data_IF_826836911355
#
_entry.id   IF_826836911355
#
_cell.length_a   1.000
_cell.length_b   1.000
_cell.length_c   1.000
_cell.angle_alpha   90.00
_cell.angle_beta   90.00
_cell.angle_gamma   90.00
#
_symmetry.space_group_name_H-M   'P 1'
#
loop_
_entity.id
_entity.type
_entity.pdbx_description
1 polymer ?
#
# COMPACT_ATOMS: atom_id res chain seq x y z
N UNK A 1 -47.33 -10.22 51.31
CA UNK A 1 -46.64 -9.16 50.34
C UNK A 1 -45.26 -9.59 49.94
N UNK A 2 -44.54 -10.23 49.27
CA UNK A 2 -43.50 -10.93 48.86
C UNK A 2 -43.58 -12.64 48.96
N UNK A 3 -43.29 -12.97 47.63
CA UNK A 3 -42.82 -14.12 47.18
C UNK A 3 -42.31 -14.39 45.88
N UNK A 4 -41.05 -14.21 45.77
CA UNK A 4 -40.14 -14.02 44.50
C UNK A 4 -40.03 -15.38 43.84
N UNK A 5 -40.54 -14.78 42.20
CA UNK A 5 -40.89 -15.95 41.38
C UNK A 5 -38.98 -15.40 40.80
N UNK A 6 -38.37 -16.68 40.88
CA UNK A 6 -37.14 -17.01 39.92
C UNK A 6 -37.40 -17.02 38.33
N UNK A 7 -36.58 -15.73 37.60
CA UNK A 7 -37.01 -15.85 36.39
C UNK A 7 -35.48 -17.21 36.02
N UNK A 8 -35.66 -17.85 35.64
CA UNK A 8 -34.55 -19.00 35.21
C UNK A 8 -34.14 -18.07 33.71
N UNK A 9 -33.04 -18.05 33.93
CA UNK A 9 -32.67 -17.49 32.27
C UNK A 9 -32.43 -19.05 31.26
N UNK A 10 -33.34 -18.47 30.54
CA UNK A 10 -33.02 -19.47 29.35
C UNK A 10 -32.33 -19.55 28.59
N UNK A 11 -31.40 -20.96 28.28
CA UNK A 11 -30.86 -21.14 27.50
C UNK A 11 -30.52 -20.73 26.40
N UNK A 12 -29.79 -19.80 26.24
CA UNK A 12 -29.04 -19.66 24.57
C UNK A 12 -28.93 -20.77 23.60
N UNK A 13 -29.91 -21.39 23.18
CA UNK A 13 -30.05 -22.50 22.11
C UNK A 13 -28.85 -22.17 21.57
N UNK A 14 -28.05 -22.40 21.05
CA UNK A 14 -27.12 -22.34 20.05
C UNK A 14 -27.05 -23.38 18.50
N UNK A 15 -27.28 -22.71 17.79
CA UNK A 15 -27.60 -23.31 16.47
C UNK A 15 -26.99 -25.09 16.38
N UNK A 16 -25.70 -24.74 16.91
CA UNK A 16 -24.76 -25.81 16.48
C UNK A 16 -25.22 -27.09 17.44
N UNK A 17 -26.59 -27.30 18.22
CA UNK A 17 -27.13 -28.27 19.12
C UNK A 17 -28.23 -28.82 18.21
N UNK A 18 -28.78 -28.07 17.30
CA UNK A 18 -29.88 -28.54 16.77
C UNK A 18 -29.54 -29.22 15.55
N UNK A 19 -28.70 -29.16 14.66
CA UNK A 19 -28.63 -29.65 13.35
C UNK A 19 -27.32 -30.62 13.46
N UNK A 20 -27.14 -31.99 12.92
CA UNK A 20 -25.88 -32.94 12.68
C UNK A 20 -25.21 -32.04 11.35
N UNK A 21 -23.82 -32.05 11.39
CA UNK A 21 -22.61 -31.19 10.31
C UNK A 21 -23.74 -31.46 8.68
N UNK A 22 -23.79 -32.68 8.34
CA UNK A 22 -24.41 -32.62 6.72
C UNK A 22 -25.65 -31.99 7.03
N UNK A 23 -26.51 -31.54 8.02
CA UNK A 23 -27.78 -30.46 7.69
C UNK A 23 -27.23 -29.26 7.26
N UNK A 24 -26.55 -28.89 8.10
CA UNK A 24 -26.22 -27.30 7.77
C UNK A 24 -25.40 -27.20 6.88
N UNK A 25 -24.48 -28.09 7.02
CA UNK A 25 -23.75 -28.19 5.18
C UNK A 25 -25.14 -27.94 4.26
N UNK A 26 -26.23 -28.94 3.79
CA UNK A 26 -27.34 -29.05 3.15
C UNK A 26 -27.61 -27.42 3.06
N UNK A 27 -28.20 -26.73 4.39
CA UNK A 27 -28.50 -25.08 4.36
C UNK A 27 -27.98 -23.71 3.47
N UNK A 28 -26.29 -24.49 3.51
CA UNK A 28 -25.17 -23.66 3.22
C UNK A 28 -25.12 -24.02 1.71
N UNK A 29 -25.83 -25.05 0.83
CA UNK A 29 -25.44 -25.08 -0.50
C UNK A 29 -26.73 -24.47 -0.78
N UNK A 30 -27.85 -24.08 -0.41
CA UNK A 30 -28.62 -23.32 -0.99
C UNK A 30 -28.04 -21.58 -0.97
N UNK A 31 -28.17 -21.63 -2.19
CA UNK A 31 -27.11 -20.11 -2.48
C UNK A 31 -28.10 -18.70 -1.63
N UNK A 32 -29.07 -18.80 -2.00
CA UNK A 32 -30.22 -17.44 -1.22
C UNK A 32 -29.62 -17.93 0.43
N UNK A 33 -30.18 -19.31 1.17
CA UNK A 33 -29.89 -19.14 1.89
C UNK A 33 -28.48 -18.57 2.55
N UNK A 34 -27.32 -19.11 2.02
CA UNK A 34 -26.13 -18.85 2.46
C UNK A 34 -25.81 -17.33 2.03
N UNK A 35 -26.11 -16.58 0.89
CA UNK A 35 -25.85 -15.51 1.08
C UNK A 35 -26.31 -14.49 1.92
N UNK A 36 -28.07 -14.70 2.68
CA UNK A 36 -28.20 -14.06 3.85
C UNK A 36 -27.48 -14.58 4.80
N UNK A 37 -27.54 -15.46 5.19
CA UNK A 37 -26.47 -16.07 6.60
C UNK A 37 -25.11 -14.73 6.17
N UNK A 38 -24.64 -14.75 5.37
CA UNK A 38 -23.55 -14.25 5.31
C UNK A 38 -23.60 -12.69 4.83
N UNK A 39 -24.73 -12.17 4.74
CA UNK A 39 -24.80 -10.44 4.55
C UNK A 39 -24.80 -10.16 6.03
N UNK A 40 -25.24 -10.96 7.35
CA UNK A 40 -25.17 -10.23 8.27
C UNK A 40 -24.37 -10.12 9.50
N UNK A 41 -23.38 -11.25 8.64
CA UNK A 41 -21.76 -11.35 9.52
C UNK A 41 -20.40 -10.07 9.17
N UNK A 42 -20.22 -10.09 10.29
CA UNK A 42 -19.12 -9.21 10.15
C UNK A 42 -17.61 -9.69 9.62
N UNK A 43 -16.70 -8.87 9.09
CA UNK A 43 -15.81 -9.42 8.15
C UNK A 43 -15.02 -10.61 9.14
N UNK A 44 -14.70 -10.48 10.66
CA UNK A 44 -13.82 -11.40 10.99
C UNK A 44 -14.98 -12.57 11.43
N UNK A 45 -16.15 -12.64 11.44
CA UNK A 45 -17.22 -13.88 11.60
C UNK A 45 -17.04 -14.76 10.18
N UNK A 46 -16.87 -14.40 9.29
CA UNK A 46 -16.74 -14.29 7.48
C UNK A 46 -15.35 -15.44 7.57
N UNK A 47 -13.94 -14.63 8.11
CA UNK A 47 -13.13 -14.85 8.07
C UNK A 47 -12.74 -16.16 8.74
N UNK A 48 -13.58 -16.34 10.20
CA UNK A 48 -13.35 -17.35 11.38
C UNK A 48 -14.47 -18.70 10.44
N UNK A 49 -15.39 -18.66 9.58
CA UNK A 49 -16.11 -19.31 9.09
C UNK A 49 -15.52 -19.79 8.14
N UNK A 50 -15.18 -19.09 6.93
CA UNK A 50 -13.83 -19.90 5.83
C UNK A 50 -12.41 -20.96 6.36
N UNK A 51 -12.29 -20.27 7.70
CA UNK A 51 -11.18 -21.03 8.12
C UNK A 51 -11.45 -21.81 9.16
N UNK A 52 -12.75 -22.13 8.98
CA UNK A 52 -13.26 -23.61 10.24
C UNK A 52 -12.70 -25.05 9.49
N UNK A 53 -13.09 -24.75 7.83
CA UNK A 53 -13.71 -26.01 7.10
C UNK A 53 -13.11 -25.92 5.85
N UNK A 54 -12.98 -26.97 5.37
CA UNK A 54 -12.40 -27.37 3.71
C UNK A 54 -13.98 -26.65 3.07
N UNK A 55 -15.00 -26.79 3.14
CA UNK A 55 -16.34 -26.77 2.63
C UNK A 55 -16.63 -24.92 2.85
N UNK A 56 -16.66 -24.53 3.86
CA UNK A 56 -16.39 -23.29 4.17
C UNK A 56 -15.49 -22.26 3.20
N UNK A 57 -13.97 -22.66 3.50
CA UNK A 57 -13.17 -22.25 2.77
C UNK A 57 -13.29 -22.25 1.23
N UNK A 58 -14.09 -22.81 0.42
CA UNK A 58 -13.97 -23.39 -0.92
C UNK A 58 -15.41 -21.99 -1.50
N UNK A 59 -16.13 -22.06 -0.18
CA UNK A 59 -17.52 -20.69 -0.38
C UNK A 59 -17.14 -19.51 -0.24
N UNK A 60 -15.58 -19.38 -0.12
CA UNK A 60 -15.18 -17.59 0.00
C UNK A 60 -15.61 -17.14 -1.53
N UNK A 61 -15.40 -17.93 -2.26
CA UNK A 61 -16.00 -17.55 -4.16
C UNK A 61 -17.48 -17.28 -3.86
N UNK A 62 -18.15 -17.54 -3.05
CA UNK A 62 -19.48 -17.20 -2.76
C UNK A 62 -19.50 -15.43 -2.09
N UNK A 63 -18.93 -16.02 -1.05
CA UNK A 63 -18.83 -14.27 -0.14
C UNK A 63 -18.27 -13.18 -0.58
N UNK A 64 -17.08 -13.45 -1.26
CA UNK A 64 -16.46 -12.62 -1.99
C UNK A 64 -16.52 -12.45 -3.35
N UNK A 65 -17.53 -12.77 -4.03
CA UNK A 65 -17.96 -12.90 -5.69
C UNK A 65 -17.16 -11.78 -6.71
N UNK A 66 -15.81 -11.65 -6.92
CA UNK A 66 -15.48 -9.96 -7.74
C UNK A 66 -16.24 -10.23 -8.71
N UNK A 67 -16.40 -11.28 -9.67
CA UNK A 67 -17.63 -11.05 -10.79
C UNK A 67 -18.63 -10.04 -11.02
N UNK A 68 -19.40 -10.71 -9.52
CA UNK A 68 -20.84 -10.25 -8.64
C UNK A 68 -20.59 -8.75 -8.33
N UNK A 69 -18.89 -8.58 -7.93
CA UNK A 69 -18.67 -7.18 -7.35
C UNK A 69 -18.83 -5.79 -8.55
N UNK A 70 -18.09 -6.35 -9.51
CA UNK A 70 -18.05 -5.72 -10.76
C UNK A 70 -19.12 -5.60 -11.52
N UNK A 71 -19.90 -6.56 -11.28
CA UNK A 71 -21.15 -6.25 -12.78
C UNK A 71 -22.01 -4.52 -12.18
N UNK A 72 -21.48 -4.08 -10.81
CA UNK A 72 -22.16 -3.12 -10.22
C UNK A 72 -21.75 -1.98 -11.90
N UNK A 73 -20.52 -1.88 -12.52
CA UNK A 73 -19.67 -1.10 -13.08
C UNK A 73 -19.89 -1.81 -14.67
N UNK A 74 -19.82 -2.51 -14.68
CA UNK A 74 -19.18 -3.97 -16.09
C UNK A 74 -20.58 -5.40 -16.42
N UNK A 75 -20.75 -4.82 -17.59
CA UNK A 75 -21.61 -5.81 -18.18
C UNK A 75 -20.72 -7.08 -18.33
N UNK A 76 -19.74 -7.24 -18.91
CA UNK A 76 -18.79 -8.06 -19.26
C UNK A 76 -17.21 -8.01 -18.12
N UNK A 77 -17.76 -8.17 -16.79
CA UNK A 77 -16.47 -8.46 -15.67
C UNK A 77 -15.58 -9.10 -15.67
N UNK A 78 -15.45 -10.26 -16.87
CA UNK A 78 -14.63 -11.54 -17.23
C UNK A 78 -13.63 -10.90 -18.04
N UNK A 79 -14.51 -10.15 -19.17
CA UNK A 79 -13.47 -9.72 -20.16
C UNK A 79 -12.54 -8.93 -19.53
N UNK A 80 -12.93 -7.99 -18.85
CA UNK A 80 -12.41 -7.00 -18.67
C UNK A 80 -11.40 -7.24 -17.58
N UNK A 81 -11.85 -8.51 -16.58
CA UNK A 81 -10.36 -8.69 -15.32
C UNK A 81 -9.60 -10.14 -16.82
N UNK A 82 -9.54 -10.36 -17.75
CA UNK A 82 -8.67 -10.86 -19.14
C UNK A 82 -7.76 -9.44 -19.39
N UNK A 83 -8.56 -8.43 -19.80
CA UNK A 83 -7.95 -6.79 -19.98
C UNK A 83 -6.52 -6.66 -18.51
N UNK A 84 -6.99 -6.94 -17.55
CA UNK A 84 -6.45 -6.50 -16.37
C UNK A 84 -5.40 -7.63 -16.15
N UNK A 85 -4.95 -9.03 -16.65
CA UNK A 85 -4.20 -9.91 -16.93
C UNK A 85 -2.97 -9.70 -17.33
N UNK A 86 -3.71 -9.39 -18.88
CA UNK A 86 -3.02 -8.82 -20.00
C UNK A 86 -2.22 -8.07 -20.17
N UNK A 87 -2.72 -7.10 -19.05
CA UNK A 87 -1.77 -5.29 -19.06
C UNK A 87 -1.20 -5.05 -17.44
N UNK A 88 -1.56 -6.16 -16.30
CA UNK A 88 -1.06 -5.89 -15.27
C UNK A 88 -1.61 -4.77 -14.26
N UNK A 89 -3.20 -4.22 -14.57
CA UNK A 89 -3.66 -3.48 -14.08
C UNK A 89 -4.53 -3.43 -12.76
N UNK A 90 -4.24 -2.63 -12.03
CA UNK A 90 -4.86 -2.74 -10.86
C UNK A 90 -6.44 -1.91 -10.52
N UNK A 91 -7.54 -2.75 -9.66
CA UNK A 91 -8.60 -1.76 -9.37
C UNK A 91 -7.86 -1.47 -7.85
N UNK A 92 -7.86 -0.34 -6.88
CA UNK A 92 -8.00 -0.01 -6.11
C UNK A 92 -8.60 1.04 -5.42
N UNK A 93 -8.19 1.74 -4.42
CA UNK A 93 -8.72 3.03 -3.80
C UNK A 93 -10.49 1.86 -3.03
N UNK A 94 -11.53 3.24 -3.45
CA UNK A 94 -12.70 3.00 -3.10
C UNK A 94 -13.27 1.83 -2.88
N UNK A 95 -13.25 1.46 -4.19
CA UNK A 95 -14.23 -0.20 -4.29
C UNK A 95 -13.50 -1.20 -4.28
N UNK A 96 -12.01 -1.04 -4.13
CA UNK A 96 -11.42 -2.05 -3.61
C UNK A 96 -11.57 -2.30 -1.88
N UNK A 97 -11.63 -1.22 -1.25
CA UNK A 97 -12.04 -1.08 0.09
C UNK A 97 -13.28 -1.82 0.46
N UNK A 98 -14.88 -1.44 -0.66
CA UNK A 98 -15.73 -2.12 -1.22
C UNK A 98 -16.20 -3.43 -0.68
N UNK A 99 -15.20 -4.13 -1.59
CA UNK A 99 -15.37 -5.18 -2.20
C UNK A 99 -14.61 -6.45 -0.49
N UNK A 100 -13.70 -5.99 0.02
CA UNK A 100 -13.34 -6.49 1.15
C UNK A 100 -14.53 -6.04 2.59
N UNK A 101 -15.03 -5.17 2.39
CA UNK A 101 -16.03 -4.99 3.57
C UNK A 101 -17.15 -5.54 3.45
N UNK A 102 -17.39 -5.80 1.91
CA UNK A 102 -18.90 -5.91 1.17
C UNK A 102 -20.00 -4.82 1.72
N UNK A 103 -19.51 -4.01 1.33
CA UNK A 103 -20.27 -2.65 1.26
C UNK A 103 -20.92 -2.18 0.06
N UNK A 104 -21.50 -1.12 0.03
CA UNK A 104 -21.23 -0.07 -1.54
C UNK A 104 -21.35 1.54 -0.95
N UNK A 105 -21.03 2.19 -1.20
CA UNK A 105 -21.43 3.11 -1.25
C UNK A 105 -22.31 4.22 -2.27
N UNK A 106 -22.93 4.98 -2.30
CA UNK A 106 -24.13 5.61 -3.29
C UNK A 106 -23.63 5.87 -4.59
N UNK A 107 -22.29 6.97 -4.43
CA UNK A 107 -21.45 7.76 -4.97
C UNK A 107 -19.83 7.14 -5.58
N UNK A 108 -20.36 5.81 -5.71
CA UNK A 108 -19.14 4.67 -5.47
C UNK A 108 -18.29 5.04 -7.02
N UNK A 109 -17.19 5.25 -7.32
CA UNK A 109 -16.16 5.17 -8.70
C UNK A 109 -15.59 3.67 -8.36
N UNK A 110 -15.07 3.34 -10.24
CA UNK A 110 -14.30 2.19 -10.52
C UNK A 110 -12.53 2.92 -10.97
N UNK A 111 -11.80 2.76 -9.66
CA UNK A 111 -10.68 3.38 -10.28
C UNK A 111 -9.39 2.30 -10.60
N UNK A 112 -9.35 2.25 -11.92
CA UNK A 112 -7.82 1.94 -12.25
C UNK A 112 -6.87 2.25 -13.09
N UNK A 113 -6.16 1.53 -11.97
CA UNK A 113 -4.80 2.14 -12.35
C UNK A 113 -3.80 1.32 -13.36
N UNK A 114 -3.32 1.96 -14.17
CA UNK A 114 -2.97 1.34 -15.38
C UNK A 114 -1.58 2.13 -15.70
N UNK A 115 -0.70 1.38 -16.52
CA UNK A 115 0.69 1.76 -16.87
C UNK A 115 0.75 1.66 -18.50
N UNK A 116 1.38 2.52 -19.14
CA UNK A 116 1.48 2.39 -20.47
C UNK A 116 0.30 2.85 -21.57
N UNK A 117 0.81 3.63 -22.78
CA UNK A 117 -0.19 3.66 -23.51
C UNK A 117 -1.49 2.50 -23.85
N UNK A 118 -0.99 1.42 -24.64
CA UNK A 118 -1.30 0.29 -25.48
C UNK A 118 -2.64 -0.45 -24.60
N UNK A 119 -2.09 -0.55 -23.17
CA UNK A 119 -3.05 -0.57 -22.15
C UNK A 119 -4.36 0.26 -21.91
N UNK A 120 -4.00 1.24 -22.12
CA UNK A 120 -4.94 2.48 -21.58
C UNK A 120 -6.14 2.62 -22.62
N UNK A 121 -5.19 2.37 -23.99
CA UNK A 121 -6.03 2.30 -25.51
C UNK A 121 -7.25 1.16 -25.20
N UNK A 122 -6.58 -0.18 -24.99
CA UNK A 122 -7.37 -1.04 -24.89
C UNK A 122 -8.39 -0.93 -23.91
N UNK A 123 -8.05 -0.91 -22.97
CA UNK A 123 -8.92 -0.49 -21.65
C UNK A 123 -10.54 0.44 -22.12
N UNK A 124 -9.66 1.67 -22.72
CA UNK A 124 -10.73 2.92 -23.21
C UNK A 124 -11.51 2.12 -24.18
N UNK A 125 -10.88 1.17 -25.13
CA UNK A 125 -11.87 0.60 -26.46
C UNK A 125 -12.70 -0.37 -25.51
N UNK A 126 -12.38 -0.91 -24.94
CA UNK A 126 -13.59 -1.76 -24.00
C UNK A 126 -14.82 -1.37 -23.44
N UNK A 127 -13.82 -0.34 -22.55
CA UNK A 127 -15.28 0.50 -21.99
C UNK A 127 -16.58 0.69 -23.03
N UNK A 128 -15.91 1.10 -24.41
CA UNK A 128 -16.68 2.42 -25.30
C UNK A 128 -17.37 1.43 -26.08
N UNK A 129 -16.78 0.27 -26.31
CA UNK A 129 -17.35 -0.45 -27.86
C UNK A 129 -18.17 -1.67 -26.37
N UNK A 130 -17.73 -2.00 -25.83
CA UNK A 130 -18.41 -3.56 -25.19
C UNK A 130 -19.08 -3.29 -24.09
N UNK A 131 -18.61 -1.76 -22.94
CA UNK A 131 -19.59 -1.65 -21.93
C UNK A 131 -20.11 -0.29 -21.84
N UNK A 132 -20.24 0.10 -23.34
CA UNK A 132 -21.23 1.39 -24.00
C UNK A 132 -21.15 2.63 -22.56
N UNK A 133 -19.76 2.78 -22.16
CA UNK A 133 -19.25 4.14 -21.34
C UNK A 133 -19.15 4.94 -22.86
N UNK A 134 -19.58 6.39 -21.94
CA UNK A 134 -18.90 7.71 -23.07
C UNK A 134 -17.58 8.25 -22.25
N UNK A 135 -16.76 8.21 -22.88
CA UNK A 135 -15.73 9.14 -22.18
C UNK A 135 -15.97 10.88 -22.22
N UNK A 136 -15.65 11.63 -21.07
CA UNK A 136 -15.65 12.39 -20.65
C UNK A 136 -14.43 13.15 -20.35
N UNK A 137 -13.92 14.29 -21.29
CA UNK A 137 -12.51 15.13 -21.37
C UNK A 137 -12.78 16.13 -19.90
N UNK A 138 -11.84 15.95 -19.00
CA UNK A 138 -11.79 17.09 -17.81
C UNK A 138 -10.89 18.37 -18.70
N UNK A 139 -11.50 19.42 -18.43
CA UNK A 139 -10.63 21.00 -18.81
C UNK A 139 -9.44 20.85 -18.82
N UNK A 140 -9.27 21.08 -20.59
CA UNK A 140 -7.49 20.49 -20.80
C UNK A 140 -7.32 19.50 -21.18
N UNK A 141 -8.45 18.44 -20.97
CA UNK A 141 -8.01 17.21 -21.89
C UNK A 141 -8.69 17.35 -23.56
N UNK A 142 -8.13 16.41 -24.47
CA UNK A 142 -8.24 16.37 -25.74
C UNK A 142 -9.86 15.60 -25.63
N UNK A 143 -10.60 16.37 -26.58
CA UNK A 143 -12.18 15.73 -26.74
C UNK A 143 -12.24 14.65 -27.17
N UNK A 144 -11.60 13.46 -27.46
CA UNK A 144 -11.50 12.54 -28.00
C UNK A 144 -10.33 11.68 -27.04
N UNK A 145 -10.51 10.24 -27.00
CA UNK A 145 -10.53 9.74 -25.78
C UNK A 145 -8.55 9.37 -26.52
N UNK A 146 -8.29 8.67 -27.17
CA UNK A 146 -7.64 8.51 -28.25
C UNK A 146 -6.37 9.25 -28.32
N UNK A 147 -6.16 10.85 -28.34
CA UNK A 147 -6.04 11.86 -28.75
C UNK A 147 -5.31 12.25 -26.72
N UNK A 148 -6.76 11.95 -25.87
CA UNK A 148 -6.18 12.24 -24.82
C UNK A 148 -5.38 11.84 -24.12
N UNK A 149 -5.38 10.06 -24.22
CA UNK A 149 -4.18 9.05 -23.83
C UNK A 149 -3.00 9.84 -24.42
N UNK A 150 -2.74 9.86 -25.70
CA UNK A 150 -1.59 9.49 -26.35
C UNK A 150 -0.72 11.34 -25.76
N UNK A 151 -1.70 12.57 -25.72
CA UNK A 151 -1.18 13.64 -25.42
C UNK A 151 -0.94 13.52 -23.88
N UNK A 152 -0.79 13.20 -23.19
CA UNK A 152 -1.02 12.84 -21.89
C UNK A 152 0.23 13.08 -20.92
N UNK A 153 1.26 13.04 -21.42
CA UNK A 153 2.98 13.43 -21.20
C UNK A 153 2.50 14.76 -21.19
N UNK A 154 2.70 14.97 -22.44
CA UNK A 154 2.96 16.61 -22.56
C UNK A 154 1.77 17.68 -22.06
N UNK A 155 0.83 17.33 -22.13
CA UNK A 155 -0.65 17.86 -20.76
C UNK A 155 0.23 17.91 -19.73
N UNK A 156 0.41 16.91 -19.02
CA UNK A 156 1.16 16.67 -18.07
C UNK A 156 2.47 17.59 -17.46
N UNK A 157 3.24 17.49 -18.40
CA UNK A 157 4.61 18.10 -17.93
C UNK A 157 3.91 19.86 -18.25
N UNK A 158 3.53 20.60 -19.22
CA UNK A 158 2.73 21.70 -19.14
C UNK A 158 2.10 22.47 -18.00
N UNK A 159 1.37 21.18 -17.69
CA UNK A 159 0.60 21.54 -15.88
C UNK A 159 1.88 22.06 -14.95
N UNK A 160 2.98 20.80 -14.83
CA UNK A 160 3.67 21.11 -14.19
C UNK A 160 4.55 22.47 -14.44
N UNK A 161 4.86 22.71 -15.42
CA UNK A 161 5.42 23.85 -15.68
C UNK A 161 4.82 24.71 -14.81
N UNK A 162 3.55 25.15 -15.69
CA UNK A 162 2.17 26.48 -15.09
C UNK A 162 2.52 26.27 -13.09
N UNK A 163 2.64 25.22 -13.37
CA UNK A 163 2.26 25.44 -11.35
C UNK A 163 3.59 26.13 -10.82
N UNK A 164 5.15 25.66 -11.62
CA UNK A 164 6.33 26.51 -11.48
C UNK A 164 6.34 28.13 -11.23
N UNK A 165 5.98 28.33 -12.68
CA UNK A 165 6.25 29.59 -13.12
C UNK A 165 5.13 30.67 -12.05
N UNK A 166 3.56 30.20 -11.74
CA UNK A 166 3.01 31.13 -11.02
C UNK A 166 3.06 31.26 -9.49
N UNK A 167 4.01 30.46 -8.96
CA UNK A 167 4.19 30.70 -7.37
C UNK A 167 3.84 30.10 -6.47
N UNK A 168 2.09 29.97 -6.75
CA UNK A 168 1.51 29.30 -6.22
C UNK A 168 1.46 27.88 -7.16
N UNK A 169 1.81 26.65 -5.96
CA UNK A 169 1.37 25.56 -6.68
C UNK A 169 -0.08 25.30 -6.53
N UNK A 170 -0.55 24.91 -7.91
CA UNK A 170 -2.12 25.55 -8.47
C UNK A 170 -3.01 25.27 -7.19
N UNK A 171 -3.90 26.21 -7.06
CA UNK A 171 -4.60 26.13 -6.36
C UNK A 171 -6.05 25.01 -6.31
N UNK A 172 -6.12 23.88 -4.86
CA UNK A 172 -6.81 22.93 -5.20
C UNK A 172 -8.26 23.04 -5.81
N UNK A 173 -8.90 24.42 -5.36
CA UNK A 173 -10.11 24.83 -6.29
C UNK A 173 -10.18 24.80 -7.83
N UNK A 174 -9.34 25.48 -8.46
CA UNK A 174 -8.93 25.20 -10.19
C UNK A 174 -8.94 23.98 -10.31
N UNK A 175 -7.70 23.60 -9.91
CA UNK A 175 -7.60 21.97 -10.20
C UNK A 175 -8.72 20.74 -9.89
N UNK A 176 -9.42 20.88 -8.67
CA UNK A 176 -11.01 19.84 -9.10
C UNK A 176 -11.62 20.27 -9.54
N UNK A 177 -11.99 21.77 -10.30
CA UNK A 177 -12.40 21.91 -11.61
C UNK A 177 -11.96 20.89 -13.03
N UNK A 178 -10.59 20.75 -13.34
CA UNK A 178 -9.77 20.22 -14.14
C UNK A 178 -9.51 19.46 -14.28
N UNK A 179 -9.00 18.33 -13.08
CA UNK A 179 -8.72 16.80 -12.79
C UNK A 179 -8.75 16.79 -11.15
N UNK A 180 -10.10 15.97 -10.78
CA UNK A 180 -10.27 15.57 -9.57
C UNK A 180 -8.87 14.65 -8.91
N UNK A 181 -8.09 14.08 -9.04
CA UNK A 181 -6.96 13.82 -8.72
C UNK A 181 -5.39 14.73 -8.89
N UNK A 182 -5.66 15.73 -9.92
CA UNK A 182 -4.87 16.97 -9.66
C UNK A 182 -4.65 17.46 -8.46
N UNK A 183 -5.62 17.74 -7.73
CA UNK A 183 -5.83 18.21 -6.63
C UNK A 183 -5.00 17.44 -5.30
N UNK A 184 -4.36 16.16 -5.70
CA UNK A 184 -3.76 15.42 -4.77
C UNK A 184 -2.15 15.78 -5.21
N UNK A 185 -0.95 15.73 -4.66
CA UNK A 185 0.18 15.90 -4.57
C UNK A 185 0.79 14.64 -5.14
N UNK A 186 0.00 13.94 -6.02
CA UNK A 186 0.39 12.58 -6.83
C UNK A 186 0.98 12.56 -7.46
N UNK A 187 2.58 11.58 -7.14
CA UNK A 187 3.74 11.78 -8.13
C UNK A 187 3.73 10.62 -9.41
N UNK A 188 3.39 9.46 -8.78
CA UNK A 188 3.14 8.96 -9.93
C UNK A 188 1.71 8.51 -11.29
N UNK A 189 1.23 9.51 -11.18
CA UNK A 189 0.03 9.57 -12.10
C UNK A 189 0.18 10.67 -12.85
N UNK A 190 0.10 10.28 -14.39
CA UNK A 190 0.33 11.15 -15.55
C UNK A 190 -1.07 11.93 -16.04
N UNK A 191 -1.99 11.02 -15.86
CA UNK A 191 -3.56 11.53 -16.21
C UNK A 191 -4.59 10.83 -15.55
N UNK A 192 -6.18 11.14 -15.88
CA UNK A 192 -7.00 10.57 -15.23
C UNK A 192 -8.10 10.52 -16.40
N UNK A 193 -8.26 9.47 -17.08
CA UNK A 193 -9.60 9.52 -17.86
C UNK A 193 -10.73 9.06 -17.59
N UNK A 194 -11.82 9.71 -17.43
CA UNK A 194 -13.22 9.69 -16.56
C UNK A 194 -14.15 8.67 -17.79
N UNK A 195 -14.66 7.74 -17.23
CA UNK A 195 -16.12 7.01 -18.70
C UNK A 195 -17.14 7.17 -17.69
N UNK A 196 -18.25 7.34 -18.33
CA UNK A 196 -19.37 7.47 -17.78
C UNK A 196 -20.24 7.09 -18.17
N UNK A 197 -21.48 6.35 -17.98
CA UNK A 197 -22.68 5.56 -18.41
C UNK A 197 -24.04 6.07 -17.07
N UNK A 198 -24.86 6.19 -18.24
CA UNK A 198 -26.16 6.55 -17.35
C UNK A 198 -26.19 8.16 -16.70
N UNK A 199 -25.21 8.85 -17.62
CA UNK A 199 -25.08 10.09 -16.22
C UNK A 199 -26.21 10.85 -16.42
N UNK A 200 -27.57 10.78 -16.92
CA UNK A 200 -28.82 11.32 -16.71
C UNK A 200 -29.57 10.77 -15.56
N UNK A 201 -29.08 9.70 -15.73
CA UNK A 201 -30.05 9.10 -14.38
C UNK A 201 -28.98 8.77 -12.87
N UNK A 202 -29.01 10.14 -12.31
CA UNK A 202 -28.45 9.60 -10.61
C UNK A 202 -28.58 8.14 -10.25
N UNK A 203 -29.08 7.92 -10.00
CA UNK A 203 -29.87 6.33 -9.50
C UNK A 203 -28.90 5.53 -10.34
N UNK A 204 -28.88 5.39 -11.78
CA UNK A 204 -27.64 4.33 -12.58
C UNK A 204 -26.49 4.60 -12.81
N UNK A 205 -26.26 5.96 -12.61
CA UNK A 205 -24.84 6.57 -12.89
C UNK A 205 -24.08 5.70 -12.25
N UNK A 206 -22.71 5.33 -13.35
CA UNK A 206 -21.94 4.72 -13.46
C UNK A 206 -20.69 5.47 -13.86
N UNK A 207 -19.22 5.45 -12.91
CA UNK A 207 -18.25 6.16 -13.05
C UNK A 207 -16.94 4.77 -13.20
N UNK A 208 -15.93 4.92 -14.60
CA UNK A 208 -14.74 4.39 -14.20
C UNK A 208 -14.04 5.49 -14.36
N UNK A 209 -12.75 5.57 -14.21
CA UNK A 209 -11.64 6.34 -14.19
C UNK A 209 -10.61 5.12 -14.52
N UNK A 210 -10.04 5.65 -15.72
CA UNK A 210 -8.37 5.10 -15.99
C UNK A 210 -8.03 6.00 -15.82
N UNK A 211 -6.58 5.42 -14.63
CA UNK A 211 -5.93 6.14 -13.62
C UNK A 211 -4.55 5.92 -14.71
N UNK A 212 -4.08 6.80 -15.48
CA UNK A 212 -2.66 6.27 -16.17
C UNK A 212 -1.19 6.49 -14.80
N UNK A 213 -0.67 5.59 -14.77
CA UNK A 213 0.31 5.47 -13.79
C UNK A 213 1.60 5.70 -14.45
N UNK A 214 3.29 6.81 -13.74
CA UNK A 214 4.67 6.85 -14.24
C UNK A 214 4.72 5.82 -13.31
N UNK A 215 5.10 4.16 -14.19
CA UNK A 215 5.69 3.26 -13.59
C UNK A 215 4.41 2.32 -12.95
N UNK A 216 4.84 1.23 -12.12
CA UNK A 216 4.05 0.18 -11.77
C UNK A 216 2.60 0.54 -11.32
N UNK A 217 1.89 -0.14 -11.57
CA UNK A 217 -0.14 0.53 -10.76
C UNK A 217 0.56 0.92 -9.55
N UNK A 218 0.55 -0.36 -8.74
CA UNK A 218 1.32 -0.58 -7.04
C UNK A 218 2.01 0.40 -6.35
N UNK A 219 2.88 1.24 -7.14
CA UNK A 219 3.60 2.33 -6.87
C UNK A 219 2.90 3.21 -6.86
N UNK A 220 1.56 3.43 -7.88
CA UNK A 220 1.45 4.87 -7.64
C UNK A 220 0.64 4.53 -6.15
N UNK A 221 -0.53 3.36 -5.52
CA UNK A 221 -1.12 2.99 -4.93
C UNK A 221 -0.78 2.95 -3.34
N UNK A 222 0.87 3.04 -3.52
CA UNK A 222 1.34 2.74 -2.16
C UNK A 222 1.93 4.04 -1.57
N UNK A 223 2.40 5.16 -3.18
CA UNK A 223 3.18 6.22 -2.94
C UNK A 223 2.66 7.69 -2.93
N UNK A 224 0.73 7.39 -3.27
CA UNK A 224 0.30 8.43 -3.52
C UNK A 224 -1.08 8.53 -3.01
N UNK A 225 -1.30 7.41 -2.33
CA UNK A 225 -2.66 7.42 -1.15
C UNK A 225 -2.28 8.21 -0.30
N UNK A 226 -3.41 8.98 0.53
CA UNK A 226 -3.52 9.99 1.67
C UNK A 226 -3.78 9.11 2.78
N UNK A 227 -4.06 7.92 2.96
CA UNK A 227 -4.34 6.77 4.37
C UNK A 227 -4.69 5.42 4.11
N UNK A 228 -3.75 4.75 4.91
CA UNK A 228 -3.69 3.52 5.07
C UNK A 228 -5.44 2.58 4.71
N UNK A 229 -6.27 3.21 5.56
CA UNK A 229 -7.41 1.87 4.52
C UNK A 229 -7.80 2.15 3.30
N UNK A 230 -7.62 3.00 2.37
CA UNK A 230 -7.65 2.70 1.09
C UNK A 230 -6.26 2.17 0.50
N UNK A 231 -5.21 1.41 1.22
CA UNK A 231 -4.86 0.33 1.12
C UNK A 231 -5.24 -0.77 0.81
N UNK A 232 -6.04 -0.87 -0.14
CA UNK A 232 -6.30 -2.18 -0.43
C UNK A 232 -6.35 -2.30 -2.24
N UNK A 233 -6.35 -3.20 -2.75
CA UNK A 233 -6.13 -3.43 -4.06
C UNK A 233 -6.51 -4.77 -4.73
N UNK A 234 -6.94 -5.10 -5.89
CA UNK A 234 -6.75 -6.22 -6.42
C UNK A 234 -6.17 -6.04 -7.75
N UNK A 235 -6.28 -7.42 -8.21
CA UNK A 235 -5.52 -7.42 -9.67
C UNK A 235 -7.00 -8.25 -10.35
N UNK A 236 -6.39 -9.27 -11.34
CA UNK A 236 -7.28 -9.92 -11.83
C UNK A 236 -7.84 -11.67 -11.30
N UNK A 237 -6.75 -12.04 -10.37
CA UNK A 237 -6.55 -13.38 -9.71
C UNK A 237 -6.57 -12.74 -8.24
N UNK A 238 -6.40 -12.02 -7.54
CA UNK A 238 -5.69 -12.03 -6.36
C UNK A 238 -5.96 -10.89 -5.68
N UNK A 239 -7.09 -10.46 -4.35
CA UNK A 239 -7.61 -8.81 -3.66
C UNK A 239 -6.13 -9.14 -2.48
N UNK A 240 -5.65 -7.89 -2.32
CA UNK A 240 -4.89 -7.97 -1.00
C UNK A 240 -5.36 -6.25 -0.73
N UNK A 241 -5.12 -6.87 0.73
CA UNK A 241 -5.50 -5.65 1.76
C UNK A 241 -3.91 -5.18 2.58
N UNK A 242 -3.78 -3.95 2.74
CA UNK A 242 -2.03 -3.55 3.41
C UNK A 242 -2.48 -3.98 5.12
N UNK A 243 -3.25 -3.36 5.51
CA UNK A 243 -3.85 -2.93 6.73
C UNK A 243 -5.34 -3.49 7.38
N UNK A 244 -5.33 -4.93 6.92
CA UNK A 244 -6.71 -5.14 7.25
C UNK A 244 -7.26 -5.38 8.73
N UNK A 245 -6.04 -5.37 9.65
CA UNK A 245 -6.85 -5.38 11.05
C UNK A 245 -7.32 -3.87 11.37
N UNK A 246 -6.17 -2.95 11.01
CA UNK A 246 -6.89 -2.04 11.41
C UNK A 246 -7.87 -1.11 10.39
N UNK A 247 -8.05 -1.93 8.87
CA UNK A 247 -9.18 -0.75 8.70
C UNK A 247 -10.22 -1.77 8.68
N UNK A 248 -10.61 -3.20 8.89
CA UNK A 248 -11.45 -3.78 8.94
C UNK A 248 -12.05 -4.08 10.45
N UNK A 249 -11.18 -3.91 11.70
CA UNK A 249 -11.60 -4.69 12.93
C UNK A 249 -11.48 -3.72 13.87
N UNK A 250 -10.00 -2.63 13.54
CA UNK A 250 -10.59 -1.65 14.44
C UNK A 250 -11.19 -0.19 13.69
N UNK A 251 -11.49 -0.11 12.29
CA UNK A 251 -12.04 1.06 12.13
C UNK A 251 -10.94 2.14 11.95
N UNK A 252 -9.63 1.57 11.90
CA UNK A 252 -8.54 2.53 12.06
C UNK A 252 -8.08 3.13 10.59
N UNK A 253 -7.31 3.82 10.59
CA UNK A 253 -6.53 4.69 9.53
C UNK A 253 -5.23 5.95 9.69
N UNK A 254 -4.07 5.03 9.71
CA UNK A 254 -3.03 6.21 9.25
C UNK A 254 -3.03 7.37 8.27
N UNK A 255 -2.79 8.41 8.59
CA UNK A 255 -2.44 9.92 7.45
C UNK A 255 -0.88 9.04 7.21
N UNK A 256 -1.31 8.89 5.29
CA UNK A 256 0.22 8.70 5.04
C UNK A 256 0.75 9.92 4.15
N UNK A 257 0.28 11.37 4.20
CA UNK A 257 0.67 12.55 3.59
C UNK A 257 0.26 13.48 4.03
N UNK A 258 1.18 14.79 3.88
CA UNK A 258 0.73 15.96 4.37
C UNK A 258 -0.97 16.07 4.38
N UNK A 259 -1.50 17.34 5.58
CA UNK A 259 -2.88 17.90 5.36
C UNK A 259 -2.98 19.12 4.27
N UNK A 260 -3.62 18.72 3.24
CA UNK A 260 -3.83 19.64 2.31
C UNK A 260 -5.85 19.86 2.75
N UNK A 261 -6.01 21.13 2.16
CA UNK A 261 -7.91 21.06 2.19
C UNK A 261 -8.60 20.11 1.66
N UNK A 262 -7.74 19.39 0.11
CA UNK A 262 -8.46 18.53 -0.51
C UNK A 262 -8.14 16.96 0.61
N UNK A 263 -7.15 17.17 0.98
CA UNK A 263 -7.30 15.85 1.94
C UNK A 263 -8.25 15.65 3.12
N UNK A 264 -8.30 17.37 3.28
CA UNK A 264 -9.21 16.79 5.01
C UNK A 264 -10.46 16.39 4.42
N UNK A 265 -11.11 16.92 3.43
CA UNK A 265 -12.35 16.80 2.98
C UNK A 265 -12.52 14.92 2.42
N UNK A 266 -10.73 14.51 1.69
CA UNK A 266 -11.15 12.86 1.56
C UNK A 266 -11.21 12.03 3.21
N UNK A 267 -10.58 12.90 3.79
CA UNK A 267 -10.51 11.97 5.23
C UNK A 267 -12.05 11.87 6.13
N UNK A 268 -12.65 13.19 5.75
CA UNK A 268 -14.18 13.48 6.32
C UNK A 268 -15.28 12.78 5.49
N UNK A 269 -14.83 12.23 4.10
CA UNK A 269 -15.43 11.39 3.68
C UNK A 269 -15.89 9.68 4.48
N UNK A 270 -14.48 9.47 5.27
CA UNK A 270 -14.36 8.45 5.85
C UNK A 270 -14.52 8.42 6.78
N UNK A 271 -14.77 9.65 7.93
CA UNK A 271 -14.89 9.48 8.56
C UNK A 271 -16.44 9.42 9.52
N UNK A 272 -17.44 10.32 8.36
CA UNK A 272 -18.60 9.66 8.08
C UNK A 272 -19.03 8.57 7.81
N UNK A 273 -18.18 8.10 7.37
CA UNK A 273 -18.35 6.61 7.26
C UNK A 273 -17.95 5.06 8.40
N UNK A 274 -17.89 6.04 9.74
CA UNK A 274 -17.22 5.44 11.03
C UNK A 274 -15.89 4.95 10.62
N UNK A 275 -15.10 5.51 9.95
CA UNK A 275 -13.55 5.34 10.08
C UNK A 275 -12.96 6.85 10.78
N UNK A 276 -11.70 6.17 12.18
CA UNK A 276 -11.26 6.83 12.37
C UNK A 276 -9.58 7.11 11.85
N UNK A 277 -9.67 8.68 11.30
CA UNK A 277 -8.30 8.62 10.57
C UNK A 277 -7.37 9.29 11.90
N UNK A 278 -6.32 8.65 12.10
CA UNK A 278 -5.63 9.58 13.21
C UNK A 278 -3.96 10.10 12.40
N UNK A 279 -4.00 11.27 12.73
CA UNK A 279 -2.54 12.12 12.71
C UNK A 279 -1.41 10.96 13.43
N UNK A 280 -0.34 10.68 12.95
CA UNK A 280 0.69 10.03 14.26
C UNK A 280 1.31 10.51 15.28
N UNK A 281 1.11 12.18 14.91
CA UNK A 281 1.97 12.95 16.58
C UNK A 281 1.32 12.64 18.09
N UNK A 282 0.21 11.71 18.25
CA UNK A 282 0.32 11.34 19.61
C UNK A 282 0.33 9.89 19.68
N UNK A 283 1.10 8.89 19.16
CA UNK A 283 1.97 7.67 19.30
C UNK A 283 2.74 7.77 20.05
N UNK A 284 3.80 8.81 20.36
CA UNK A 284 4.80 9.34 21.36
C UNK A 284 5.36 9.99 21.97
N UNK A 285 4.09 10.43 22.58
CA UNK A 285 3.89 11.62 23.93
C UNK A 285 4.26 11.55 25.17
N UNK A 286 4.62 10.12 25.30
CA UNK A 286 4.74 9.24 26.60
C UNK A 286 5.87 8.36 26.14
N UNK A 287 7.40 8.89 25.62
CA UNK A 287 8.22 8.49 26.20
C UNK A 287 8.95 9.64 26.36
N UNK A 288 9.65 9.48 27.88
CA UNK A 288 10.67 10.66 28.96
C UNK A 288 11.45 11.32 27.35
N UNK A 289 12.16 12.36 27.50
CA UNK A 289 12.91 12.79 26.19
C UNK A 289 13.99 12.81 27.25
N UNK A 290 14.51 11.58 27.77
CA UNK A 290 15.88 12.15 28.10
C UNK A 290 16.75 11.10 27.76
N UNK A 291 16.17 9.80 27.16
CA UNK A 291 16.91 8.98 26.21
C UNK A 291 17.45 9.28 24.40
N UNK A 292 18.85 9.31 24.48
CA UNK A 292 18.96 9.55 22.95
C UNK A 292 18.40 7.90 22.30
N UNK A 293 17.52 7.62 22.13
CA UNK A 293 16.63 6.64 21.88
C UNK A 293 15.99 6.92 20.76
N UNK A 294 16.47 6.72 19.57
CA UNK A 294 16.17 7.09 18.11
C UNK A 294 14.74 7.12 18.22
N UNK A 295 13.75 8.35 17.87
CA UNK A 295 12.34 8.22 17.43
C UNK A 295 12.36 7.38 16.23
N UNK A 296 12.43 5.95 16.57
CA UNK A 296 11.97 4.70 15.74
C UNK A 296 10.85 4.52 15.52
N UNK A 297 10.30 3.91 14.79
CA UNK A 297 9.28 3.24 14.51
C UNK A 297 9.38 1.88 15.63
N UNK A 298 9.07 2.05 16.45
CA UNK A 298 8.81 0.65 17.40
C UNK A 298 7.94 0.05 16.49
N UNK A 299 8.46 -1.51 16.56
CA UNK A 299 7.47 -2.59 15.15
C UNK A 299 6.59 -2.93 16.47
N UNK A 300 5.15 -2.52 15.97
CA UNK A 300 4.08 -2.20 16.48
C UNK A 300 2.58 -3.32 15.44
N UNK A 301 2.96 -4.65 15.48
CA UNK A 301 2.44 -5.26 14.68
C UNK A 301 2.36 -5.03 13.17
N UNK A 302 1.21 -4.40 12.44
CA UNK A 302 1.05 -4.42 11.46
C UNK A 302 1.90 -2.65 10.44
N UNK A 303 2.49 -2.57 11.45
CA UNK A 303 2.94 -0.92 11.47
C UNK A 303 4.21 -1.41 11.76
N UNK A 304 5.50 -1.80 10.97
CA UNK A 304 6.78 -2.04 10.64
C UNK A 304 7.45 -1.15 9.53
N UNK A 305 8.83 -1.09 9.87
CA UNK A 305 9.66 -0.38 9.25
C UNK A 305 9.93 -0.55 7.30
N UNK A 306 9.38 -2.07 7.57
CA UNK A 306 9.93 -2.79 6.02
C UNK A 306 8.59 -3.76 6.18
N UNK A 307 8.19 -4.10 4.86
CA UNK A 307 7.01 -5.05 5.29
C UNK A 307 6.66 -5.51 3.67
N UNK A 308 6.28 -6.73 3.48
CA UNK A 308 5.91 -6.87 1.84
C UNK A 308 4.10 -7.21 1.40
N UNK A 309 4.08 -7.29 0.34
CA UNK A 309 2.79 -7.51 -0.02
C UNK A 309 2.48 -8.91 0.64
N UNK A 310 1.31 -9.48 1.27
CA UNK A 310 1.29 -10.12 1.18
C UNK A 310 2.24 -10.99 2.36
N UNK A 311 2.72 -10.52 3.20
CA UNK A 311 3.02 -10.57 4.26
C UNK A 311 1.86 -11.17 5.38
N UNK A 312 2.35 -11.48 6.55
CA UNK A 312 1.25 -11.81 7.78
C UNK A 312 0.80 -10.85 8.31
N UNK A 313 1.04 -9.51 8.01
CA UNK A 313 -0.20 -8.80 8.39
C UNK A 313 -0.97 -7.86 6.99
N UNK A 314 -0.80 -8.91 6.19
CA UNK A 314 -1.58 -8.37 4.85
C UNK A 314 -2.63 -9.36 4.86
N UNK A 315 -3.97 -9.09 4.18
CA UNK A 315 -4.98 -9.92 3.96
C UNK A 315 -5.26 -10.18 2.51
N UNK A 316 -4.35 -11.42 2.28
CA UNK A 316 -4.53 -11.94 0.22
C UNK A 316 -5.86 -13.14 0.43
N UNK A 317 -6.50 -12.73 -0.65
CA UNK A 317 -7.51 -13.32 -1.04
C UNK A 317 -7.37 -13.56 -2.19
N UNK A 318 -7.38 -14.92 -2.60
CA UNK A 318 -7.69 -15.45 -4.19
C UNK A 318 -8.92 -15.65 -4.79
N UNK A 319 -8.76 -15.19 -6.28
CA UNK A 319 -10.19 -14.88 -6.39
C UNK A 319 -10.89 -15.86 -7.28
N UNK A 320 -11.81 -15.98 -7.83
CA UNK A 320 -12.27 -17.21 -8.86
C UNK A 320 -11.60 -16.37 -10.29
N UNK A 321 -10.85 -17.24 -10.87
CA UNK A 321 -10.04 -17.34 -12.19
C UNK A 321 -10.77 -17.95 -13.10
N UNK A 322 -11.99 -18.35 -13.19
CA UNK A 322 -12.75 -19.50 -14.39
C UNK A 322 -12.93 -17.75 -15.38
N UNK A 323 -12.94 -18.63 -16.35
CA UNK A 323 -13.05 -18.46 -17.69
C UNK A 323 -12.10 -16.76 -18.40
N UNK A 324 -11.27 -16.53 -17.03
CA UNK A 324 -10.57 -15.22 -17.66
C UNK A 324 -9.29 -16.13 -17.97
N UNK A 325 -9.09 -14.83 -19.32
CA UNK A 325 -7.97 -15.32 -20.29
C UNK A 325 -6.66 -14.38 -19.28
N UNK A 326 -5.67 -15.35 -19.61
CA UNK A 326 -4.46 -14.72 -18.20
C UNK A 326 -3.40 -15.62 -19.53
N UNK A 327 -2.28 -14.43 -19.76
CA UNK A 327 -1.09 -14.88 -20.73
C UNK A 327 -0.64 -15.97 -19.69
N UNK A 328 0.26 -16.99 -20.09
CA UNK A 328 0.45 -17.97 -19.44
C UNK A 328 2.02 -17.37 -18.65
N UNK A 329 2.30 -16.74 -18.73
CA UNK A 329 3.48 -16.06 -17.99
C UNK A 329 3.19 -14.86 -16.96
N UNK A 330 1.84 -14.79 -16.12
CA UNK A 330 1.46 -13.93 -15.62
C UNK A 330 1.90 -14.34 -14.01
N UNK A 331 2.82 -14.41 -13.81
CA UNK A 331 3.98 -14.67 -12.30
C UNK A 331 3.13 -13.68 -11.21
N UNK A 332 3.45 -14.39 -10.00
CA UNK A 332 3.02 -13.59 -8.50
C UNK A 332 4.11 -12.18 -7.98
N UNK A 333 3.78 -11.28 -9.44
CA UNK A 333 4.53 -10.36 -8.86
C UNK A 333 4.53 -9.40 -8.20
N UNK A 334 2.97 -8.99 -7.65
CA UNK A 334 3.04 -8.36 -6.53
C UNK A 334 3.22 -8.63 -4.94
N UNK A 335 3.53 -9.66 -5.21
CA UNK A 335 3.60 -10.45 -3.93
C UNK A 335 5.19 -10.30 -3.48
N UNK A 336 6.17 -10.21 -4.24
CA UNK A 336 7.27 -9.61 -4.16
C UNK A 336 7.74 -8.49 -3.56
N UNK A 337 6.71 -7.37 -4.31
CA UNK A 337 6.99 -5.80 -3.64
C UNK A 337 6.65 -5.79 -2.33
N UNK A 338 7.95 -5.19 -2.00
CA UNK A 338 8.23 -4.75 -0.86
C UNK A 338 8.41 -3.08 -0.77
N UNK A 339 8.17 -2.53 0.71
CA UNK A 339 7.77 -1.16 1.14
C UNK A 339 8.12 -0.83 2.50
N UNK A 340 8.98 0.12 2.95
CA UNK A 340 9.28 0.65 3.91
C UNK A 340 8.47 1.62 4.30
N UNK A 341 8.21 2.11 5.74
CA UNK A 341 7.61 3.15 6.36
C UNK A 341 8.34 3.55 7.56
N UNK A 342 8.34 5.28 7.36
CA UNK A 342 8.97 5.85 7.76
C UNK A 342 8.20 7.23 8.72
N UNK A 343 8.48 7.52 10.00
CA UNK A 343 7.64 8.33 10.59
C UNK A 343 8.86 9.92 11.46
N UNK A 344 9.68 9.51 10.83
CA UNK A 344 11.03 10.26 11.20
C UNK A 344 11.82 10.65 10.14
N UNK A 345 12.45 11.60 9.48
CA UNK A 345 13.39 11.56 9.28
C UNK A 345 15.19 12.20 9.92
N UNK A 346 16.05 12.36 9.32
CA UNK A 346 17.31 12.64 9.73
C UNK A 346 17.86 12.78 8.98
N UNK A 347 18.39 14.27 9.12
CA UNK A 347 18.67 15.27 8.59
C UNK A 347 20.24 16.02 9.05
N UNK A 348 20.93 16.55 8.64
CA UNK A 348 22.59 17.19 9.23
C UNK A 348 22.22 18.37 9.02
N UNK A 349 21.99 19.40 10.40
CA UNK A 349 21.91 20.95 9.72
C UNK A 349 22.82 21.20 9.41
N UNK A 350 23.13 22.71 8.82
CA UNK A 350 24.30 23.50 8.12
C UNK A 350 25.63 23.66 9.30
N UNK A 351 25.48 22.98 10.37
CA UNK A 351 26.68 22.86 11.50
C UNK A 351 27.03 21.59 11.35
N UNK A 352 26.48 20.66 10.83
CA UNK A 352 27.02 19.06 11.09
C UNK A 352 26.43 18.28 12.14
N UNK A 353 25.08 18.76 12.73
CA UNK A 353 24.54 18.30 13.84
C UNK A 353 23.04 17.09 13.30
N UNK A 354 23.08 16.20 13.65
CA UNK A 354 21.98 15.18 13.41
C UNK A 354 20.65 15.59 14.08
N UNK A 355 19.55 16.03 13.18
CA UNK A 355 18.87 16.75 13.69
C UNK A 355 17.36 15.36 13.52
N UNK A 356 16.49 15.25 14.26
CA UNK A 356 15.37 14.82 14.11
C UNK A 356 14.49 15.26 13.87
N UNK A 357 13.75 14.74 12.78
CA UNK A 357 12.21 15.29 12.25
C UNK A 357 10.71 14.91 12.48
N UNK A 358 10.24 14.58 13.27
CA UNK A 358 8.69 13.79 13.21
C UNK A 358 7.60 14.14 11.78
N UNK A 359 7.25 13.17 11.33
CA UNK A 359 5.82 13.43 10.50
C UNK A 359 4.53 13.35 11.03
N UNK A 360 3.86 14.12 11.06
CA UNK A 360 2.59 13.93 11.22
C UNK A 360 1.44 12.74 11.00
N UNK A 361 2.08 12.00 9.78
CA UNK A 361 2.16 11.02 9.14
C UNK A 361 3.08 9.73 8.86
N UNK A 362 2.17 8.79 8.26
CA UNK A 362 3.06 7.82 8.15
C UNK A 362 3.83 7.87 6.49
N UNK A 363 4.76 7.87 6.38
CA UNK A 363 5.29 8.11 5.12
C UNK A 363 5.93 7.15 4.60
N UNK A 364 5.52 6.08 3.52
CA UNK A 364 5.90 4.87 2.79
C UNK A 364 6.53 5.24 1.70
N UNK A 365 8.00 4.17 2.00
CA UNK A 365 8.58 4.72 0.89
C UNK A 365 8.94 3.20 0.31
N UNK A 366 8.96 3.35 -1.21
CA UNK A 366 8.94 2.08 -1.98
C UNK A 366 9.49 3.06 -3.49
N UNK A 367 10.04 2.30 -4.28
CA UNK A 367 10.78 2.61 -5.57
C UNK A 367 10.37 1.10 -6.85
N UNK A 368 10.04 1.83 -7.73
CA UNK A 368 10.10 1.15 -9.18
C UNK A 368 11.40 0.47 -8.73
N UNK A 369 11.11 -1.08 -9.13
CA UNK A 369 12.97 -1.29 -9.81
C UNK A 369 12.63 -2.16 -10.74
N UNK A 370 13.60 -1.97 -11.45
CA UNK A 370 13.45 -2.67 -13.33
C UNK A 370 14.68 -3.91 -13.59
N UNK A 371 14.99 -5.04 -13.56
CA UNK A 371 16.29 -5.57 -13.87
C UNK A 371 15.78 -6.66 -15.01
N UNK A 372 17.04 -6.59 -15.93
CA UNK A 372 17.14 -7.79 -17.17
C UNK A 372 16.70 -8.85 -16.75
N UNK A 373 16.46 -9.45 -15.58
CA UNK A 373 16.15 -10.96 -15.37
C UNK A 373 15.20 -10.60 -14.71
N UNK A 374 13.98 -9.58 -14.35
CA UNK A 374 12.71 -9.43 -13.79
C UNK A 374 11.87 -9.64 -15.15
N UNK A 375 10.69 -10.20 -15.60
CA UNK A 375 9.48 -10.51 -16.33
C UNK A 375 9.14 -9.14 -16.04
N UNK A 376 8.92 -8.52 -14.50
CA UNK A 376 7.81 -7.96 -14.45
C UNK A 376 8.66 -6.59 -13.60
N UNK A 377 8.62 -5.47 -13.49
CA UNK A 377 9.00 -4.77 -12.53
C UNK A 377 8.15 -4.82 -11.32
N UNK A 378 9.16 -4.72 -10.28
CA UNK A 378 8.19 -4.53 -8.48
C UNK A 378 9.35 -3.74 -7.60
N UNK A 379 8.47 -3.61 -7.21
CA UNK A 379 8.70 -2.49 -5.57
C UNK A 379 9.71 -2.91 -4.93
N UNK A 380 10.91 -2.38 -4.80
CA UNK A 380 11.66 -2.44 -3.32
C UNK A 380 11.31 -1.11 -2.21
N UNK A 381 12.04 -1.35 -0.59
CA UNK A 381 12.10 -0.63 -0.03
C UNK A 381 13.01 0.50 -0.20
N UNK A 382 12.42 2.23 -0.50
CA UNK A 382 12.85 3.07 -0.91
C UNK A 382 13.22 3.59 0.55
N UNK A 383 14.42 2.42 1.17
CA UNK A 383 15.63 3.33 2.32
C UNK A 383 16.85 3.39 1.40
N UNK A 384 16.87 3.59 0.09
CA UNK A 384 17.78 3.79 -0.83
C UNK A 384 18.94 5.38 -0.56
N UNK A 385 19.37 5.25 0.60
CA UNK A 385 20.77 5.99 0.17
C UNK A 385 21.17 5.46 -0.94
N UNK A 386 21.40 5.99 -1.62
CA UNK A 386 21.60 5.82 -3.60
C UNK A 386 22.66 4.54 -3.56
N UNK A 387 23.54 3.83 -2.80
CA UNK A 387 23.97 2.66 -2.19
C UNK A 387 23.38 1.74 -2.71
N UNK A 388 22.01 1.23 -2.46
CA UNK A 388 21.55 -0.11 -2.26
C UNK A 388 20.70 -0.45 -3.52
N UNK A 389 20.59 0.54 -4.23
CA UNK A 389 19.93 0.46 -5.53
C UNK A 389 20.85 0.28 -6.78
N UNK A 390 21.92 0.52 -6.03
CA UNK A 390 23.03 0.90 -7.49
C UNK A 390 23.86 -0.69 -6.83
N UNK A 391 23.69 -1.41 -5.54
CA UNK A 391 24.13 -2.68 -5.52
C UNK A 391 23.19 -3.75 -5.94
N UNK A 392 21.77 -3.69 -5.65
CA UNK A 392 21.02 -4.76 -6.17
C UNK A 392 21.09 -4.43 -7.75
N UNK A 393 21.03 -3.47 -8.27
CA UNK A 393 21.45 -3.22 -9.88
C UNK A 393 22.78 -3.98 -10.49
N UNK A 394 23.78 -3.89 -10.07
CA UNK A 394 25.20 -4.47 -9.79
C UNK A 394 24.94 -6.22 -9.70
N UNK A 395 24.59 -6.15 -8.86
CA UNK A 395 23.99 -7.45 -8.74
C UNK A 395 23.06 -8.53 -9.75
N UNK A 396 22.06 -7.83 -9.96
CA UNK A 396 20.89 -8.39 -10.76
C UNK A 396 22.24 -8.27 -12.85
N UNK A 397 23.01 -7.25 -12.76
CA UNK A 397 23.91 -7.35 -13.89
C UNK A 397 24.63 -8.55 -13.60
N UNK A 398 25.45 -8.45 -13.13
CA UNK A 398 26.00 -9.45 -12.68
C UNK A 398 25.56 -11.28 -13.38
N UNK A 399 24.00 -11.67 -12.80
CA UNK A 399 23.57 -12.34 -12.45
C UNK A 399 23.11 -12.57 -13.92
N UNK A 400 22.70 -11.44 -15.24
CA UNK A 400 22.98 -11.36 -16.32
C UNK A 400 24.32 -11.63 -17.29
N UNK A 401 24.85 -11.35 -17.05
CA UNK A 401 26.35 -11.08 -17.26
C UNK A 401 26.85 -12.95 -17.19
N UNK A 402 26.19 -13.40 -16.53
CA UNK A 402 26.45 -14.65 -15.99
C UNK A 402 25.99 -16.21 -17.07
N UNK A 403 24.59 -15.01 -17.32
CA UNK A 403 23.72 -16.27 -18.44
C UNK A 403 23.77 -16.01 -19.66
N UNK A 404 25.20 -15.51 -20.35
CA UNK A 404 25.67 -15.52 -21.52
C UNK A 404 26.84 -16.64 -21.61
N UNK A 405 26.35 -17.32 -21.09
CA UNK A 405 27.39 -18.60 -20.51
C UNK A 405 26.53 -19.85 -21.23
N UNK A 406 25.64 -19.88 -22.06
CA UNK A 406 25.56 -21.05 -22.57
C UNK A 406 24.01 -21.21 -22.31
N UNK A 407 23.10 -21.72 -23.41
CA UNK A 407 21.63 -21.16 -23.53
C UNK A 407 21.00 -22.61 -22.58
N UNK A 408 21.40 -23.13 -21.29
CA UNK A 408 20.68 -23.34 -20.36
C UNK A 408 20.07 -23.21 -19.47
N UNK A 409 18.48 -23.46 -19.31
CA UNK A 409 17.68 -22.81 -18.32
C UNK A 409 18.21 -22.72 -16.70
N UNK A 410 18.47 -22.44 -16.25
CA UNK A 410 18.67 -21.85 -14.48
C UNK A 410 17.09 -22.47 -14.39
N UNK A 411 17.24 -24.06 -14.10
CA UNK A 411 16.40 -24.55 -13.17
C UNK A 411 16.11 -23.90 -11.99
N UNK A 412 15.32 -22.60 -11.71
CA UNK A 412 15.25 -22.26 -9.88
C UNK A 412 15.09 -23.22 -8.54
N UNK A 413 14.65 -24.04 -8.91
CA UNK A 413 14.41 -25.18 -8.00
C UNK A 413 15.52 -26.20 -7.04
N UNK A 414 16.48 -25.98 -8.29
CA UNK A 414 17.96 -27.16 -7.37
C UNK A 414 19.15 -26.24 -6.55
N UNK A 415 19.06 -26.28 -5.48
CA UNK A 415 20.31 -26.30 -4.80
C UNK A 415 20.74 -24.82 -4.43
N UNK A 416 20.96 -24.46 -3.35
CA UNK A 416 21.18 -23.25 -2.75
C UNK A 416 22.10 -22.15 -3.72
N UNK A 417 21.84 -21.42 -4.49
CA UNK A 417 22.68 -20.63 -5.45
C UNK A 417 23.59 -19.40 -5.21
N UNK A 418 24.41 -19.16 -6.10
CA UNK A 418 25.68 -18.33 -5.71
C UNK A 418 25.16 -17.05 -4.74
N UNK A 419 23.80 -16.90 -5.49
CA UNK A 419 23.24 -15.77 -4.35
C UNK A 419 23.50 -15.71 -2.62
N UNK A 420 23.34 -16.58 -2.10
CA UNK A 420 23.78 -16.78 -0.63
C UNK A 420 25.59 -16.82 -0.13
N UNK A 421 26.16 -17.40 -1.21
CA UNK A 421 27.60 -16.51 -0.82
C UNK A 421 27.46 -15.22 -0.87
N UNK A 422 27.17 -14.42 -1.89
CA UNK A 422 26.89 -12.93 -2.55
C UNK A 422 26.44 -12.28 -0.57
N UNK A 423 25.26 -13.22 -0.09
CA UNK A 423 24.86 -12.41 0.56
C UNK A 423 25.24 -12.55 1.60
N UNK A 424 26.00 -13.57 2.19
CA UNK A 424 26.48 -13.87 3.13
C UNK A 424 28.26 -12.56 3.49
N UNK A 425 28.75 -12.44 1.82
CA UNK A 425 29.93 -11.63 1.86
C UNK A 425 29.25 -10.04 2.42
N UNK A 426 27.99 -9.88 1.90
CA UNK A 426 27.35 -8.65 2.30
C UNK A 426 27.26 -8.63 3.55
N UNK A 427 26.81 -9.64 4.24
CA UNK A 427 25.95 -9.43 6.05
C UNK A 427 27.75 -9.23 6.44
N UNK A 428 28.54 -10.23 6.38
CA UNK A 428 29.97 -9.34 6.56
C UNK A 428 30.69 -8.52 6.37
N UNK A 429 30.39 -7.60 5.50
CA UNK A 429 30.77 -6.42 5.04
C UNK A 429 30.10 -5.71 6.53
N UNK A 430 29.02 -6.08 6.48
CA UNK A 430 28.13 -5.11 6.95
C UNK A 430 28.17 -5.29 8.37
N UNK A 431 28.41 -6.10 9.32
CA UNK A 431 28.83 -6.24 10.28
C UNK A 431 29.88 -6.12 10.87
N UNK A 432 31.39 -6.05 9.96
CA UNK A 432 32.22 -4.82 10.14
C UNK A 432 32.25 -3.51 10.09
N UNK A 433 31.26 -3.10 8.92
CA UNK A 433 31.15 -1.89 9.49
C UNK A 433 30.15 -0.96 10.62
N UNK A 434 29.13 -2.19 10.98
CA UNK A 434 28.06 -1.71 12.68
C UNK A 434 29.44 -1.99 13.54
N UNK A 435 30.55 -2.98 14.01
CA UNK A 435 31.30 -3.09 14.75
C UNK A 435 32.43 -1.69 14.58
N UNK A 436 32.78 -1.38 13.24
CA UNK A 436 33.52 0.15 13.34
C UNK A 436 32.76 1.35 14.32
N UNK A 437 31.20 1.54 13.67
CA UNK A 437 30.33 2.10 14.56
C UNK A 437 30.04 1.92 15.89
N UNK A 438 30.16 0.94 16.48
CA UNK A 438 30.05 0.91 17.59
C UNK A 438 31.22 0.90 18.28
N UNK A 439 32.88 0.64 17.66
CA UNK A 439 33.94 1.21 18.31
C UNK A 439 34.08 2.84 18.58
N UNK A 440 33.60 3.57 17.38
CA UNK A 440 33.73 5.02 16.91
C UNK A 440 32.60 5.66 18.08
N UNK A 441 31.47 5.03 18.28
CA UNK A 441 30.38 5.55 19.16
C UNK A 441 30.89 5.30 21.03
N UNK A 442 31.45 4.29 20.99
CA UNK A 442 32.28 3.92 22.57
C UNK A 442 33.28 5.31 22.94
N UNK A 443 34.07 5.49 21.86
CA UNK A 443 35.10 6.77 21.83
C UNK A 443 34.27 7.83 22.07
N UNK A 444 33.41 8.38 20.98
CA UNK A 444 32.32 9.43 21.42
C UNK A 444 32.45 9.76 23.32
N UNK A 445 31.56 8.76 23.38
CA UNK A 445 30.78 8.15 24.69
C UNK A 445 31.95 8.65 26.07
N UNK A 446 33.29 8.27 25.46
CA UNK A 446 34.16 8.12 26.57
C UNK A 446 34.68 9.28 26.44
N UNK A 447 35.04 10.11 25.60
CA UNK A 447 35.27 11.33 25.47
C UNK A 447 34.32 12.39 25.47
N UNK A 448 33.20 11.98 25.41
CA UNK A 448 32.19 12.90 26.64
C UNK A 448 32.34 12.76 27.84
N UNK A 449 32.36 11.32 28.73
CA UNK A 449 32.19 11.48 29.74
C UNK A 449 33.66 11.80 30.47
N UNK A 450 34.51 12.27 29.49
CA UNK A 450 36.05 12.54 29.84
C UNK A 450 36.25 13.95 30.14
N UNK A 451 34.93 14.88 29.12
CA UNK A 451 34.70 16.05 28.99
C UNK A 451 34.37 16.56 30.47
N UNK A 452 32.76 15.63 30.86
CA UNK A 452 32.31 16.28 31.81
C UNK A 452 32.53 16.21 33.37
N UNK A 453 33.24 15.15 33.33
CA UNK A 453 34.50 15.02 34.71
C UNK A 453 35.40 16.36 34.29
N UNK A 454 35.68 16.80 33.44
CA UNK A 454 37.36 17.83 33.39
C UNK A 454 36.10 19.35 33.70
N UNK A 455 34.81 19.17 33.12
CA UNK A 455 34.07 20.72 33.70
C UNK A 455 33.79 20.38 35.02
N UNK A 456 33.06 19.10 35.56
CA UNK A 456 32.91 18.95 37.06
C UNK A 456 33.75 19.10 37.92
N UNK A 457 35.30 18.92 37.61
CA UNK A 457 36.47 19.44 38.68
C UNK A 457 37.01 20.85 38.83
N UNK A 458 36.94 20.94 37.30
CA UNK A 458 36.61 23.05 37.09
C UNK A 458 35.86 23.64 37.56
N UNK A 459 34.86 23.11 37.89
CA UNK A 459 33.69 23.92 38.55
C UNK A 459 33.67 23.71 40.67
N UNK A 460 34.53 22.34 40.79
CA UNK A 460 34.39 22.21 42.01
C UNK A 460 35.97 22.69 42.59
N UNK A 461 36.61 23.55 41.92
CA UNK A 461 38.00 24.60 42.50
C UNK A 461 39.52 23.71 42.89
N UNK A 462 39.37 22.02 41.67
CA UNK A 462 40.37 21.18 42.15
C UNK A 462 41.31 21.70 40.92
N UNK A 463 42.33 21.72 40.92
CA UNK A 463 43.28 22.43 40.69
C UNK A 463 43.75 20.82 39.25
N UNK A 464 43.78 20.92 38.18
CA UNK A 464 43.73 20.65 37.00
C UNK A 464 45.24 20.68 35.88
N UNK A 465 46.05 19.39 36.27
CA UNK A 465 47.32 19.46 35.52
C UNK A 465 47.04 19.31 34.19
N UNK A 466 47.58 20.24 33.70
CA UNK A 466 48.11 20.43 31.73
C UNK A 466 48.14 18.54 31.65
N UNK A 467 48.18 17.65 31.94
CA UNK A 467 48.82 16.71 31.28
C UNK A 467 47.90 15.27 30.81
N UNK A 468 46.73 15.94 31.43
CA UNK A 468 45.33 14.47 31.78
C UNK A 468 44.49 14.48 30.34
N UNK A 469 44.79 15.76 29.58
CA UNK A 469 44.26 15.86 28.04
C UNK A 469 44.12 15.54 27.11
N UNK A 470 45.73 15.12 26.77
CA UNK A 470 46.48 14.78 25.74
C UNK A 470 46.64 13.30 25.78
N UNK A 471 46.70 12.59 26.86
CA UNK A 471 46.50 11.07 26.68
C UNK A 471 45.12 10.16 26.33
N UNK A 472 44.24 10.87 25.83
CA UNK A 472 42.87 10.33 25.72
C UNK A 472 41.81 11.10 24.54
N UNK A 473 42.90 11.84 24.00
CA UNK A 473 42.40 12.36 22.62
C UNK A 473 43.06 12.38 21.62
N UNK A 474 44.39 11.30 21.40
CA UNK A 474 45.34 10.76 20.24
C UNK A 474 44.41 9.49 20.16
#
# INVERSE_FOLDING_TARGET
>A
MSSGVAIQHSNSLTLCSLLPPTKLYRICDVPEIFENITKDLSTINLLNLVSSCKYFYQKKYEIWNINKHLRHFLRQPVAFRSLMATHHALVSGSDALQFFARTRFASSDLDVYIEGEQALLAFADHLISVEKYTFLPYPGQHKNHINAIKGREEAFKAMIEDAKKNGNRPRPSKLAETNPLASYEMKSIEAVLRFDRDASSSKYHRQIQLIATTGPPLYAVLNDFYATLIFNFYDWKTAFSIFPKETFLERLSYMTQPETAKIVDCHEKYRKRNWIVRCYDNMHRNVDLDDDSDLTLKDHGSVLRSRRVGDKFSWMMSLDTSDVEAPYACSKTLEYSTFGMAMTCVYTDMFGRRMHYGYPYLRIRCAPYCGNGLRQPTLVVDNLNTSWGDSLKSMFDKIGETSDLGNDHIDWDSQLPIWWEAYQVMERKVAAIEEKMRSQKKIARDARAALENYVLRTIRGEAVGQRSLTGSLQ
#
